data_IF_833326503011
#
_entry.id   IF_833326503011
#
_cell.length_a   1.000
_cell.length_b   1.000
_cell.length_c   1.000
_cell.angle_alpha   90.00
_cell.angle_beta   90.00
_cell.angle_gamma   90.00
#
_symmetry.space_group_name_H-M   'P 1'
#
loop_
_entity.id
_entity.type
_entity.pdbx_description
1 polymer ?
#
# COMPACT_ATOMS: atom_id res chain seq x y z
N UNK A 1 -16.38 8.54 -1.40
CA UNK A 1 -15.37 9.16 -2.64
C UNK A 1 -14.30 8.08 -3.28
N UNK A 2 -14.00 7.78 -4.29
CA UNK A 2 -12.90 6.81 -4.82
C UNK A 2 -12.73 7.51 -5.83
N UNK A 3 -11.37 8.15 -5.82
CA UNK A 3 -10.45 9.09 -6.72
C UNK A 3 -9.36 8.00 -7.47
N UNK A 4 -8.86 8.21 -8.47
CA UNK A 4 -7.97 8.05 -8.95
C UNK A 4 -6.09 8.58 -8.73
N UNK A 5 -5.87 7.17 -8.87
CA UNK A 5 -4.20 7.61 -8.05
C UNK A 5 -3.34 8.13 -9.44
N UNK A 6 -3.03 9.74 -9.47
CA UNK A 6 -2.15 10.13 -10.19
C UNK A 6 -1.37 10.78 -9.61
N UNK A 7 -0.19 11.75 -10.79
CA UNK A 7 0.66 12.44 -10.59
C UNK A 7 0.90 13.22 -8.53
N UNK A 8 0.00 14.17 -8.42
CA UNK A 8 -0.49 14.74 -7.33
C UNK A 8 -0.82 13.73 -6.18
N UNK A 9 -1.28 12.61 -6.50
CA UNK A 9 -1.74 11.72 -5.29
C UNK A 9 -0.92 10.39 -5.04
N UNK A 10 -0.19 10.28 -5.79
CA UNK A 10 0.95 9.26 -5.65
C UNK A 10 1.87 9.13 -4.35
N UNK A 11 2.24 10.39 -3.92
CA UNK A 11 3.06 10.41 -2.91
C UNK A 11 2.22 10.08 -1.48
N UNK A 12 0.74 10.01 -0.76
CA UNK A 12 -0.33 10.04 -0.36
C UNK A 12 -0.46 8.91 -0.64
N UNK A 13 -0.63 7.76 -1.69
CA UNK A 13 -1.32 6.60 -1.81
C UNK A 13 0.07 5.86 -1.27
N UNK A 14 1.44 6.22 -1.89
CA UNK A 14 2.64 5.60 -0.99
C UNK A 14 2.59 5.15 0.68
N UNK A 15 2.19 6.35 1.27
CA UNK A 15 2.46 6.66 2.82
C UNK A 15 1.67 6.33 3.30
N UNK A 16 0.13 6.40 2.56
CA UNK A 16 -1.19 5.47 2.71
C UNK A 16 -0.72 3.97 3.18
N UNK A 17 -0.50 3.21 2.14
CA UNK A 17 0.24 1.73 2.35
C UNK A 17 1.03 1.41 3.42
N UNK A 18 2.22 2.57 3.09
CA UNK A 18 3.41 2.31 4.61
C UNK A 18 2.15 2.18 5.87
N UNK A 19 2.00 3.16 6.44
CA UNK A 19 0.60 3.61 7.54
C UNK A 19 -0.02 1.91 7.77
N UNK A 20 -0.91 1.35 6.57
CA UNK A 20 -1.59 0.40 6.72
C UNK A 20 -0.94 -0.83 7.18
N UNK A 21 0.26 -1.19 6.40
CA UNK A 21 1.47 -1.80 6.97
C UNK A 21 1.99 -2.37 8.45
N UNK A 22 1.93 -1.03 8.83
CA UNK A 22 2.72 -0.83 10.41
C UNK A 22 1.71 -0.65 11.01
N UNK A 23 0.55 -0.46 11.13
CA UNK A 23 -0.43 -0.56 11.94
C UNK A 23 -1.17 -1.65 12.22
N UNK A 24 -1.05 -2.29 10.47
CA UNK A 24 -1.87 -3.84 11.03
C UNK A 24 -0.71 -4.72 11.76
N UNK A 25 0.16 -4.74 10.96
CA UNK A 25 1.36 -5.93 11.39
C UNK A 25 1.40 -5.41 13.11
N UNK A 26 1.61 -4.22 13.46
CA UNK A 26 1.27 -4.24 15.06
C UNK A 26 0.35 -4.47 15.87
N UNK A 27 -0.88 -3.74 14.73
CA UNK A 27 -2.60 -5.18 15.63
C UNK A 27 -2.49 -5.92 15.59
N UNK A 28 -1.78 -7.02 14.65
CA UNK A 28 -1.46 -8.28 14.63
C UNK A 28 -0.85 -8.52 15.81
N UNK A 29 0.28 -7.88 16.09
CA UNK A 29 1.43 -8.43 17.10
C UNK A 29 0.62 -8.55 18.28
N UNK A 30 -0.14 -7.02 18.62
CA UNK A 30 -0.83 -7.11 19.93
C UNK A 30 -2.08 -8.61 20.30
N UNK A 31 -2.56 -8.62 18.86
CA UNK A 31 -3.48 -9.72 19.21
C UNK A 31 -3.34 -11.13 19.46
N UNK A 32 -1.50 -11.46 18.77
CA UNK A 32 -1.43 -12.54 19.28
C UNK A 32 -1.05 -12.45 20.79
N UNK A 33 -0.29 -11.50 21.17
CA UNK A 33 0.37 -11.12 22.56
C UNK A 33 -1.27 -11.57 23.50
N UNK A 34 -2.38 -11.25 22.65
CA UNK A 34 -3.37 -11.35 23.89
C UNK A 34 -3.67 -13.14 23.94
N UNK A 35 -3.98 -13.74 22.36
CA UNK A 35 -4.46 -14.78 22.13
C UNK A 35 -3.10 -15.54 23.28
N UNK A 36 -1.85 -15.63 23.10
CA UNK A 36 -1.16 -16.33 24.44
C UNK A 36 -1.67 -16.49 25.58
N UNK A 37 -1.54 -14.48 26.01
CA UNK A 37 -1.94 -14.49 27.69
C UNK A 37 -3.24 -15.52 28.02
N UNK A 38 -4.30 -14.97 27.18
CA UNK A 38 -5.46 -15.50 27.72
C UNK A 38 -6.17 -16.87 27.41
N UNK A 39 -5.07 -17.60 26.63
CA UNK A 39 -5.58 -18.37 25.49
C UNK A 39 -4.79 -19.77 25.46
N UNK A 40 -3.52 -18.93 26.49
CA UNK A 40 -2.52 -20.13 25.89
C UNK A 40 -1.80 -19.91 24.86
N UNK A 41 -2.26 -19.73 24.02
CA UNK A 41 -1.52 -20.25 22.43
C UNK A 41 -0.42 -20.22 22.33
N UNK A 42 0.42 -21.51 21.63
CA UNK A 42 1.74 -21.19 21.66
C UNK A 42 2.79 -21.06 19.83
N UNK A 43 2.98 -19.78 19.59
CA UNK A 43 3.57 -19.09 18.74
C UNK A 43 4.72 -19.70 18.08
N UNK A 44 5.17 -20.77 17.87
CA UNK A 44 6.24 -21.36 17.81
C UNK A 44 6.72 -20.71 16.43
N UNK A 45 6.04 -20.49 15.67
CA UNK A 45 6.52 -20.21 13.79
C UNK A 45 5.41 -19.82 13.05
N UNK A 46 5.46 -20.24 11.90
CA UNK A 46 4.39 -20.01 10.98
C UNK A 46 3.80 -20.64 10.75
N UNK A 47 4.35 -21.79 11.08
CA UNK A 47 2.74 -23.37 11.09
C UNK A 47 1.62 -22.96 12.36
N UNK A 48 2.17 -22.23 12.91
CA UNK A 48 1.04 -21.76 14.05
C UNK A 48 -0.47 -20.86 13.63
N UNK A 49 -0.13 -20.45 12.40
CA UNK A 49 -0.97 -19.90 11.81
C UNK A 49 -1.81 -20.90 10.35
N UNK A 50 -0.84 -21.95 10.63
CA UNK A 50 -2.14 -23.07 9.74
C UNK A 50 -2.67 -23.55 11.02
N UNK A 51 -2.11 -24.24 11.93
CA UNK A 51 -2.95 -24.98 12.96
C UNK A 51 -4.09 -24.53 13.45
N UNK A 52 -3.90 -22.95 13.70
CA UNK A 52 -5.26 -22.31 14.44
C UNK A 52 -6.39 -22.17 13.40
N UNK A 53 -5.94 -22.50 12.48
CA UNK A 53 -7.34 -21.77 11.28
C UNK A 53 -7.85 -23.68 11.17
N UNK A 54 -7.09 -24.93 11.43
CA UNK A 54 -7.22 -26.26 11.13
C UNK A 54 -8.42 -26.48 12.44
N UNK A 55 -7.76 -25.71 13.32
CA UNK A 55 -8.10 -26.15 14.53
C UNK A 55 -9.60 -25.11 14.75
N UNK A 56 -9.86 -24.10 14.10
CA UNK A 56 -10.78 -23.41 13.68
C UNK A 56 -11.90 -24.40 13.16
N UNK A 57 -11.54 -24.71 12.02
CA UNK A 57 -12.76 -25.58 10.95
C UNK A 57 -13.05 -26.69 11.51
N UNK A 58 -11.93 -27.57 12.25
CA UNK A 58 -12.35 -28.71 13.12
C UNK A 58 -13.32 -28.36 13.87
N UNK A 59 -12.80 -27.46 14.86
CA UNK A 59 -13.92 -27.23 16.31
C UNK A 59 -15.47 -26.56 15.88
N UNK A 60 -15.49 -25.69 14.39
CA UNK A 60 -16.32 -25.97 13.77
C UNK A 60 -17.65 -27.09 13.38
N UNK A 61 -16.85 -27.85 12.32
CA UNK A 61 -17.46 -29.51 11.84
C UNK A 61 -18.20 -30.28 13.13
N UNK A 62 -17.40 -29.72 14.72
CA UNK A 62 -17.76 -30.83 15.28
C UNK A 62 -18.46 -30.54 16.53
N UNK A 63 -19.10 -28.94 15.86
CA UNK A 63 -20.01 -28.48 17.57
C UNK A 63 -19.25 -27.79 18.37
N UNK A 64 -17.75 -28.03 18.80
CA UNK A 64 -16.87 -27.71 19.85
C UNK A 64 -16.79 -26.30 19.40
N UNK A 65 -17.55 -25.62 19.15
CA UNK A 65 -17.44 -23.92 19.28
C UNK A 65 -16.45 -23.50 20.18
N UNK A 66 -15.38 -22.71 19.58
CA UNK A 66 -14.40 -22.30 20.67
C UNK A 66 -14.96 -20.73 21.04
N UNK A 67 -14.15 -20.57 22.14
CA UNK A 67 -14.74 -19.19 22.66
C UNK A 67 -14.78 -18.42 21.90
N UNK A 68 -16.12 -17.60 21.97
CA UNK A 68 -16.34 -16.32 21.29
C UNK A 68 -15.27 -15.17 21.27
N UNK A 69 -14.50 -14.97 22.19
CA UNK A 69 -13.35 -14.00 22.61
C UNK A 69 -12.33 -14.76 21.59
N UNK A 70 -12.08 -15.81 21.67
CA UNK A 70 -10.97 -16.61 20.75
C UNK A 70 -10.82 -16.43 19.55
N UNK A 71 -12.32 -17.19 19.19
CA UNK A 71 -12.62 -16.81 17.83
C UNK A 71 -12.68 -15.25 17.05
N UNK A 72 -13.28 -14.43 17.66
CA UNK A 72 -12.94 -12.60 17.20
C UNK A 72 -11.50 -12.30 17.42
N UNK A 73 -11.05 -13.10 18.09
CA UNK A 73 -9.91 -12.63 17.80
C UNK A 73 -8.44 -13.27 17.02
N UNK A 74 -8.80 -14.45 16.41
CA UNK A 74 -8.55 -15.56 16.04
C UNK A 74 -8.86 -14.68 14.24
N UNK A 75 -10.32 -14.13 14.09
CA UNK A 75 -10.59 -13.37 13.14
C UNK A 75 -9.71 -12.43 12.77
N UNK A 76 -9.90 -11.18 13.56
CA UNK A 76 -9.12 -10.45 13.18
C UNK A 76 -7.87 -9.92 13.39
N UNK A 77 -6.88 -11.45 13.97
CA UNK A 77 -5.36 -11.84 13.43
C UNK A 77 -5.34 -11.80 11.78
N UNK A 78 -6.25 -12.64 11.12
CA UNK A 78 -6.04 -13.28 9.93
C UNK A 78 -6.48 -11.99 9.10
N UNK A 79 -7.51 -10.94 9.59
CA UNK A 79 -8.17 -9.62 8.80
C UNK A 79 -6.31 -8.97 9.08
N UNK A 80 -5.78 -8.49 9.72
CA UNK A 80 -4.78 -7.99 9.83
C UNK A 80 -3.39 -8.50 9.33
N UNK A 81 -3.34 -9.49 9.39
CA UNK A 81 -2.26 -10.48 8.34
C UNK A 81 -2.34 -9.90 7.00
N UNK A 82 -3.78 -10.39 6.21
CA UNK A 82 -4.13 -10.32 5.10
C UNK A 82 -4.30 -8.52 4.68
N UNK A 83 -4.58 -7.70 5.43
CA UNK A 83 -4.69 -6.40 5.29
C UNK A 83 -3.13 -5.90 5.54
N UNK A 84 -1.89 -6.32 5.62
CA UNK A 84 -1.04 -5.79 6.19
C UNK A 84 0.14 -6.41 5.02
N UNK A 85 -0.16 -7.60 4.53
CA UNK A 85 0.36 -8.40 3.54
C UNK A 85 0.27 -7.57 1.96
N UNK A 86 -1.06 -7.27 1.97
CA UNK A 86 -1.92 -7.08 0.91
C UNK A 86 -1.01 -5.36 0.72
N UNK A 87 -1.13 -4.32 1.66
CA UNK A 87 -0.50 -2.87 2.01
C UNK A 87 0.98 -3.25 1.84
N UNK A 88 1.95 -4.00 2.11
CA UNK A 88 3.10 -4.18 1.96
C UNK A 88 3.84 -4.63 0.42
N UNK A 89 2.69 -5.47 -0.17
CA UNK A 89 2.76 -5.61 -1.77
C UNK A 89 2.96 -4.50 -2.14
N UNK A 90 1.46 -3.76 -2.24
CA UNK A 90 1.13 -2.74 -2.79
C UNK A 90 2.75 -1.59 -2.67
N UNK A 91 2.92 -1.30 -0.93
CA UNK A 91 3.73 -0.37 -0.33
C UNK A 91 4.94 -0.63 -1.48
N UNK A 92 5.53 -1.88 -1.45
CA UNK A 92 6.58 -2.72 -1.67
C UNK A 92 6.78 -2.06 -3.80
N UNK A 93 5.91 -2.20 -4.27
CA UNK A 93 5.49 -2.45 -5.72
C UNK A 93 5.78 -0.89 -6.22
N UNK A 94 5.02 -0.13 -5.32
CA UNK A 94 5.12 1.58 -5.74
C UNK A 94 6.48 2.56 -5.19
N UNK A 95 7.09 1.83 -4.40
CA UNK A 95 8.27 2.29 -3.91
C UNK A 95 9.79 2.04 -5.08
N UNK A 96 9.03 0.50 -5.60
CA UNK A 96 9.69 0.69 -6.83
C UNK A 96 9.67 1.07 -7.75
N UNK A 97 8.74 1.24 -8.46
CA UNK A 97 8.11 2.78 -9.70
C UNK A 97 8.31 3.58 -9.06
N UNK A 98 8.68 5.04 -8.18
CA UNK A 98 8.91 5.65 -7.89
C UNK A 98 10.54 5.84 -7.71
N UNK A 99 11.25 5.35 -7.00
CA UNK A 99 12.70 4.72 -8.22
C UNK A 99 12.98 4.82 -9.15
N UNK A 100 12.59 3.85 -9.89
CA UNK A 100 12.81 3.87 -11.02
C UNK A 100 12.17 5.08 -12.01
N UNK A 101 10.88 5.83 -11.34
CA UNK A 101 10.60 6.95 -12.25
C UNK A 101 9.44 6.61 -13.15
N UNK A 102 8.98 5.37 -12.65
CA UNK A 102 7.84 5.03 -13.92
C UNK A 102 6.55 5.31 -13.25
N UNK A 103 5.62 5.15 -14.26
CA UNK A 103 4.09 4.90 -13.82
C UNK A 103 3.61 3.40 -13.84
N UNK A 104 2.84 3.15 -13.05
CA UNK A 104 2.52 1.57 -13.29
C UNK A 104 2.17 0.83 -14.70
N UNK A 105 1.12 1.69 -15.97
CA UNK A 105 0.98 1.52 -16.89
C UNK A 105 2.47 1.52 -17.90
N UNK A 106 3.15 2.52 -17.45
CA UNK A 106 4.64 2.31 -18.35
C UNK A 106 5.51 1.09 -17.90
N UNK A 107 5.65 1.05 -16.17
CA UNK A 107 6.31 -0.41 -16.01
C UNK A 107 5.80 -1.78 -16.20
N UNK A 108 4.11 -1.88 -16.32
CA UNK A 108 3.55 -3.19 -17.45
C UNK A 108 3.89 -3.34 -18.59
N UNK A 109 4.00 -2.06 -19.48
CA UNK A 109 4.49 -1.99 -20.98
C UNK A 109 6.02 -2.24 -21.58
N UNK A 110 6.59 -2.17 -20.50
CA UNK A 110 8.11 -2.09 -20.53
C UNK A 110 8.51 -0.37 -21.39
N UNK A 111 8.04 0.25 -20.79
CA UNK A 111 8.74 1.89 -21.62
C UNK A 111 8.73 2.33 -20.50
N UNK A 112 10.39 2.30 -21.16
CA UNK A 112 11.15 3.59 -19.96
C UNK A 112 11.58 5.01 -20.44
N UNK A 113 10.15 5.86 -19.99
CA UNK A 113 10.00 7.28 -20.69
C UNK A 113 10.87 8.16 -19.85
N UNK A 114 11.42 7.97 -18.49
CA UNK A 114 12.17 8.89 -17.51
C UNK A 114 13.56 8.46 -17.13
N UNK A 115 14.11 7.62 -17.99
CA UNK A 115 15.16 7.02 -17.51
C UNK A 115 16.56 7.54 -17.89
N UNK A 116 16.61 8.69 -17.49
CA UNK A 116 17.97 9.74 -17.88
C UNK A 116 17.90 10.55 -16.56
N UNK A 117 17.08 10.16 -15.36
CA UNK A 117 17.52 10.66 -14.08
C UNK A 117 18.22 9.38 -12.78
N UNK A 118 19.19 10.37 -11.87
CA UNK A 118 19.39 9.36 -10.73
C UNK A 118 18.16 9.12 -10.02
N UNK A 119 18.20 7.95 -9.37
CA UNK A 119 17.27 7.22 -8.51
C UNK A 119 16.96 8.04 -7.43
N UNK A 120 17.53 8.55 -6.74
CA UNK A 120 17.29 9.92 -6.23
C UNK A 120 16.53 10.93 -6.23
N UNK A 121 16.70 11.43 -7.59
CA UNK A 121 16.28 12.52 -8.08
C UNK A 121 14.59 12.00 -8.73
N UNK A 122 14.48 10.71 -9.22
CA UNK A 122 13.31 9.99 -8.87
C UNK A 122 12.59 10.35 -7.59
N UNK A 123 13.20 10.21 -7.04
CA UNK A 123 12.13 9.89 -5.61
C UNK A 123 12.14 11.20 -5.17
N UNK A 124 12.67 12.33 -5.36
CA UNK A 124 12.65 13.73 -4.98
C UNK A 124 11.46 14.22 -5.66
N UNK A 125 11.69 13.61 -6.94
CA UNK A 125 10.54 14.33 -8.29
C UNK A 125 9.06 14.08 -7.09
N UNK A 126 8.63 12.96 -6.49
CA UNK A 126 7.21 12.86 -6.08
C UNK A 126 7.15 12.71 -4.60
N UNK A 127 8.24 13.17 -3.76
CA UNK A 127 8.08 13.37 -2.09
C UNK A 127 8.39 14.78 -1.99
N UNK A 128 9.27 15.42 -2.90
CA UNK A 128 9.12 16.78 -2.76
C UNK A 128 10.67 16.91 -2.14
N UNK A 129 11.01 18.38 -2.27
CA UNK A 129 11.98 18.84 -1.16
C UNK A 129 12.37 18.51 0.27
N UNK A 130 10.67 18.23 0.98
CA UNK A 130 10.95 18.19 2.38
C UNK A 130 10.30 16.68 2.27
N UNK A 131 10.81 15.68 1.77
CA UNK A 131 10.07 13.95 1.97
C UNK A 131 10.49 13.85 3.03
N UNK A 132 11.40 14.10 4.35
CA UNK A 132 11.36 13.58 5.82
C UNK A 132 10.02 14.00 5.85
N UNK A 133 9.42 15.18 6.08
CA UNK A 133 8.25 15.58 6.97
C UNK A 133 7.44 15.22 5.64
N UNK A 134 7.02 15.06 4.47
CA UNK A 134 5.79 14.22 3.95
C UNK A 134 5.86 12.77 4.25
N UNK A 135 6.88 11.89 4.75
CA UNK A 135 7.07 10.74 5.34
C UNK A 135 6.07 10.57 6.59
N UNK A 136 6.39 12.16 7.50
CA UNK A 136 5.85 11.81 8.63
C UNK A 136 4.33 12.38 8.90
N UNK A 137 3.92 13.11 7.75
CA UNK A 137 3.02 14.11 8.09
C UNK A 137 1.99 14.14 6.44
N UNK A 138 1.18 13.61 6.08
CA UNK A 138 0.54 13.64 4.79
C UNK A 138 0.16 15.26 4.56
N UNK A 139 0.57 16.08 4.67
CA UNK A 139 0.55 17.35 4.57
C UNK A 139 0.82 17.82 3.00
N UNK A 140 -0.13 18.99 2.53
CA UNK A 140 0.30 19.27 0.98
C UNK A 140 1.50 19.95 1.03
N UNK A 141 2.26 19.62 1.23
CA UNK A 141 4.11 19.86 0.82
C UNK A 141 4.16 20.80 -0.75
N UNK A 142 5.23 21.66 -1.58
CA UNK A 142 4.80 21.83 -2.48
C UNK A 142 6.07 20.81 -3.14
N UNK A 143 5.37 20.23 -4.35
CA UNK A 143 5.84 19.07 -5.08
C UNK A 143 7.30 19.64 -6.19
N UNK A 144 7.84 19.02 -6.43
CA UNK A 144 8.76 19.34 -7.45
C UNK A 144 8.28 19.35 -9.31
N UNK A 145 7.52 20.45 -9.74
CA UNK A 145 6.81 20.54 -11.27
C UNK A 145 7.78 20.15 -11.83
N UNK A 146 8.18 19.17 -12.79
CA UNK A 146 8.98 19.30 -13.90
C UNK A 146 8.29 20.03 -15.13
N UNK A 147 8.91 20.92 -15.54
CA UNK A 147 8.10 21.55 -17.00
C UNK A 147 7.98 20.75 -18.26
N UNK A 148 8.18 19.57 -18.14
CA UNK A 148 7.94 18.75 -19.33
C UNK A 148 6.56 17.96 -19.25
N UNK A 149 6.19 18.02 -17.73
CA UNK A 149 4.76 17.87 -17.38
C UNK A 149 3.72 18.61 -18.04
N UNK A 150 4.05 19.86 -18.05
CA UNK A 150 3.51 20.98 -18.22
C UNK A 150 3.07 21.09 -19.58
N UNK A 151 4.52 20.54 -20.79
CA UNK A 151 4.02 20.48 -22.00
C UNK A 151 3.37 19.30 -22.95
N UNK A 152 3.06 17.95 -21.84
CA UNK A 152 2.64 17.00 -21.89
C UNK A 152 1.26 17.27 -22.00
N UNK A 153 1.05 18.16 -20.92
CA UNK A 153 -0.50 18.20 -20.75
C UNK A 153 -1.20 19.51 -21.53
N UNK A 154 -0.28 20.27 -21.92
CA UNK A 154 -0.56 21.18 -23.34
C UNK A 154 -0.84 20.83 -24.12
N UNK A 155 -0.15 19.47 -25.08
CA UNK A 155 0.15 18.86 -25.78
C UNK A 155 -1.41 17.84 -25.92
N UNK A 156 -1.72 17.18 -24.35
CA UNK A 156 -3.10 16.99 -24.89
C UNK A 156 -4.15 17.45 -25.00
N UNK A 157 -4.49 18.74 -23.85
CA UNK A 157 -5.43 19.24 -24.03
C UNK A 157 -5.41 19.73 -25.41
N UNK A 158 -4.51 20.64 -26.75
CA UNK A 158 -4.45 20.91 -27.55
C UNK A 158 -4.98 19.92 -28.75
N UNK A 159 -4.71 18.65 -28.05
CA UNK A 159 -5.47 17.85 -28.65
C UNK A 159 -7.09 17.48 -28.74
N UNK A 160 -7.28 17.70 -27.70
CA UNK A 160 -8.58 17.14 -27.36
C UNK A 160 -9.67 18.39 -27.94
N UNK A 161 -8.61 19.66 -27.76
CA UNK A 161 -9.16 20.86 -28.47
C UNK A 161 -9.55 20.70 -30.19
N UNK A 162 -8.81 20.52 -30.29
CA UNK A 162 -8.29 20.21 -31.89
C UNK A 162 -9.39 18.95 -32.69
N UNK A 163 -9.71 17.82 -32.08
CA UNK A 163 -10.71 17.03 -32.06
C UNK A 163 -12.39 17.80 -31.86
N UNK A 164 -12.34 18.65 -30.82
CA UNK A 164 -13.85 19.15 -31.06
C UNK A 164 -14.06 20.70 -32.36
N UNK A 165 -12.98 20.89 -33.26
CA UNK A 165 -13.12 21.85 -34.08
C UNK A 165 -13.40 20.72 -35.77
N UNK A 166 -14.12 19.56 -35.61
CA UNK A 166 -13.58 19.00 -36.98
C UNK A 166 -14.97 18.51 -36.98
N UNK A 167 -16.01 19.01 -36.39
CA UNK A 167 -17.52 18.44 -36.57
C UNK A 167 -18.51 19.82 -36.88
#
# INVERSE_FOLDING_TARGET
MTVCIGYFNHRYFVMFCFYMMVGTFYGMFLIVMYLKLLFNTTFYGPQTFITIIYDLVYGFLTEHYPNEKFLFLVILMYCSLTAGMIAASLWFWHVLLVISGQTTHEARRGIARHTGKSYYRNFVDIFGKYWILSVFVPAPLPMYYDPLFEDYQKRNNKKEHGECKHD
#
